data_IF_829186355577
#
_entry.id   IF_829186355577
#
_cell.length_a   1.000
_cell.length_b   1.000
_cell.length_c   1.000
_cell.angle_alpha   90.00
_cell.angle_beta   90.00
_cell.angle_gamma   90.00
#
_symmetry.space_group_name_H-M   'P 1'
#
loop_
_entity.id
_entity.type
_entity.pdbx_description
1 polymer ?
#
# COMPACT_ATOMS: atom_id res chain seq x y z
N UNK A 1 12.25 18.43 1.10
CA UNK A 1 11.19 17.17 1.50
C UNK A 1 12.27 16.09 0.43
N UNK A 2 12.06 14.88 1.12
CA UNK A 2 12.90 13.57 0.36
C UNK A 2 11.80 12.36 0.12
N UNK A 3 12.63 11.48 -0.56
CA UNK A 3 11.66 10.46 -0.55
C UNK A 3 11.06 9.61 0.40
N UNK A 4 12.21 9.58 1.22
CA UNK A 4 12.05 8.44 2.76
C UNK A 4 10.86 9.12 3.88
N UNK A 5 10.99 10.78 3.47
CA UNK A 5 10.03 11.60 4.29
C UNK A 5 8.37 11.04 3.98
N UNK A 6 8.42 11.15 2.78
CA UNK A 6 7.47 10.79 1.87
C UNK A 6 6.27 9.66 2.58
N UNK A 7 7.37 8.06 1.80
CA UNK A 7 7.33 6.81 2.65
C UNK A 7 7.13 6.97 4.11
N UNK A 8 7.58 7.42 4.98
CA UNK A 8 7.12 7.51 6.69
C UNK A 8 6.05 7.47 6.82
N UNK A 9 5.45 8.78 6.34
CA UNK A 9 4.08 9.20 6.11
C UNK A 9 3.08 8.57 5.62
N UNK A 10 3.61 7.90 4.39
CA UNK A 10 2.73 6.51 4.12
C UNK A 10 1.98 5.75 5.16
N UNK A 11 3.19 4.77 5.78
CA UNK A 11 3.51 4.04 6.54
C UNK A 11 2.32 4.58 8.10
N UNK A 12 2.78 5.84 8.52
CA UNK A 12 2.35 6.45 9.51
C UNK A 12 0.33 6.72 9.12
N UNK A 13 0.41 6.86 8.14
CA UNK A 13 -1.02 7.49 7.96
C UNK A 13 -1.83 6.10 8.09
N UNK A 14 -1.58 4.80 7.28
CA UNK A 14 -2.18 3.82 6.95
C UNK A 14 -2.48 2.81 8.27
N UNK A 15 -1.52 2.83 8.96
CA UNK A 15 -1.50 2.43 10.27
C UNK A 15 -2.49 2.03 11.06
N UNK A 16 -3.88 1.49 10.94
CA UNK A 16 -4.74 0.95 11.79
C UNK A 16 -6.05 1.29 10.89
N UNK A 17 -6.03 1.87 9.82
CA UNK A 17 -7.04 2.29 8.69
C UNK A 17 -7.61 1.28 8.03
N UNK A 18 -8.92 0.79 7.88
CA UNK A 18 -9.57 -0.08 6.69
C UNK A 18 -9.40 0.04 5.46
N UNK A 19 -8.98 -0.88 4.90
CA UNK A 19 -9.08 -1.08 2.91
C UNK A 19 -9.90 -0.75 2.51
N UNK A 20 -10.45 0.49 2.62
CA UNK A 20 -11.73 0.56 1.90
C UNK A 20 -11.50 2.06 0.69
N UNK A 21 -12.34 2.18 -0.11
CA UNK A 21 -11.81 3.72 -1.13
C UNK A 21 -12.10 4.79 -0.22
N UNK A 22 -12.88 4.66 0.39
CA UNK A 22 -13.02 5.87 1.35
C UNK A 22 -11.78 6.46 2.44
N UNK A 23 -11.54 5.43 3.07
CA UNK A 23 -10.11 5.60 3.90
C UNK A 23 -8.63 5.03 3.46
N UNK A 24 -8.64 5.00 1.83
CA UNK A 24 -7.43 5.08 1.34
C UNK A 24 -7.66 6.48 0.54
N UNK A 25 -8.61 6.90 0.28
CA UNK A 25 -8.69 8.14 -1.03
C UNK A 25 -7.61 9.21 -1.20
N UNK A 26 -6.77 9.36 0.32
CA UNK A 26 -5.70 10.56 0.61
C UNK A 26 -4.65 9.74 0.36
N UNK A 27 -3.99 8.56 -0.20
CA UNK A 27 -3.07 7.80 -0.76
C UNK A 27 -2.59 8.31 -2.28
N UNK A 28 -2.99 9.23 -3.14
CA UNK A 28 -3.01 9.35 -4.34
C UNK A 28 -2.26 10.78 -4.37
N UNK A 29 -1.46 10.51 -5.69
CA UNK A 29 -0.15 11.46 -5.81
C UNK A 29 -0.51 13.03 -5.72
N UNK A 30 -1.84 13.86 -5.76
CA UNK A 30 -2.83 14.89 -5.51
C UNK A 30 -3.53 15.65 -4.47
N UNK A 31 -3.57 14.78 -3.29
CA UNK A 31 -3.95 14.37 -2.12
C UNK A 31 -2.73 14.81 -1.27
N UNK A 32 -1.60 13.60 -1.26
CA UNK A 32 -0.34 13.72 -0.66
C UNK A 32 0.02 15.40 -1.38
N UNK A 33 0.53 15.49 -2.72
CA UNK A 33 1.33 16.98 -2.98
C UNK A 33 0.61 17.92 -2.35
N UNK A 34 -0.73 18.10 -2.22
CA UNK A 34 -1.76 19.25 -1.30
C UNK A 34 -1.11 19.14 0.52
N UNK A 35 -1.44 17.96 0.87
CA UNK A 35 -0.77 17.87 1.92
C UNK A 35 0.58 18.20 2.07
N UNK A 36 1.08 18.03 1.24
CA UNK A 36 2.69 18.44 1.76
C UNK A 36 3.21 19.88 0.91
N UNK A 37 2.54 20.60 0.50
CA UNK A 37 1.97 21.85 0.00
C UNK A 37 3.37 21.94 -0.55
N UNK A 38 3.70 20.49 -1.93
CA UNK A 38 4.65 19.95 -3.53
C UNK A 38 3.75 20.28 -4.33
N UNK A 39 4.63 20.27 -5.13
CA UNK A 39 3.79 20.04 -6.77
C UNK A 39 3.57 18.53 -7.14
N UNK A 40 2.73 18.18 -7.58
CA UNK A 40 2.19 16.70 -7.83
C UNK A 40 3.29 16.12 -8.75
N UNK A 41 4.09 17.06 -9.34
CA UNK A 41 5.06 16.44 -10.19
C UNK A 41 6.29 15.33 -9.58
N UNK A 42 6.66 16.01 -8.49
CA UNK A 42 7.74 15.82 -7.91
C UNK A 42 7.00 14.65 -6.83
N UNK A 43 6.09 14.74 -6.25
CA UNK A 43 5.63 14.16 -5.54
C UNK A 43 5.03 12.27 -6.37
N UNK A 44 4.84 12.16 -7.40
CA UNK A 44 4.60 11.36 -8.39
C UNK A 44 6.05 10.72 -8.75
N UNK A 45 6.59 11.37 -9.00
CA UNK A 45 8.18 11.05 -9.16
C UNK A 45 8.85 10.57 -8.22
N UNK A 46 8.66 10.76 -6.73
CA UNK A 46 9.13 9.67 -5.76
C UNK A 46 7.95 8.89 -5.67
N UNK A 47 7.16 8.93 -5.88
CA UNK A 47 5.85 7.70 -5.60
C UNK A 47 6.28 6.21 -6.57
N UNK A 48 6.74 7.02 -8.19
CA UNK A 48 7.04 5.88 -8.86
C UNK A 48 8.50 5.37 -8.15
N UNK A 49 9.50 6.19 -8.04
CA UNK A 49 10.47 5.51 -7.41
C UNK A 49 10.39 4.34 -6.41
N UNK A 50 9.47 4.44 -5.03
CA UNK A 50 9.32 3.89 -4.44
C UNK A 50 8.74 2.54 -4.79
N UNK A 51 7.57 2.45 -5.82
CA UNK A 51 7.31 1.57 -6.35
C UNK A 51 8.10 0.73 -7.56
N UNK A 52 8.94 0.95 -8.06
CA UNK A 52 9.83 0.76 -8.70
C UNK A 52 11.02 -0.28 -7.38
N UNK A 53 11.43 0.73 -6.54
CA UNK A 53 11.72 -0.15 -5.40
C UNK A 53 11.10 -0.70 -4.31
N UNK A 54 9.84 -1.97 -5.26
CA UNK A 54 9.06 -2.60 -4.49
C UNK A 54 8.43 -1.95 -2.67
N UNK A 55 8.96 -1.01 -2.10
CA UNK A 55 8.52 -0.25 -1.00
C UNK A 55 6.59 0.14 -1.17
N UNK A 56 6.38 0.14 -2.19
CA UNK A 56 4.76 0.54 -2.57
C UNK A 56 3.81 -0.17 -3.39
N UNK A 57 3.18 -0.44 -3.12
CA UNK A 57 2.18 -1.03 -4.57
C UNK A 57 1.15 -0.08 -5.34
N UNK A 58 0.81 -0.40 -6.45
CA UNK A 58 -0.18 0.65 -7.14
C UNK A 58 -1.49 -0.16 -6.94
N UNK A 59 -2.66 0.59 -6.68
CA UNK A 59 -4.02 0.41 -7.00
C UNK A 59 -4.61 0.78 -8.37
N UNK A 60 -4.73 0.65 -9.80
CA UNK A 60 -4.99 1.05 -10.54
C UNK A 60 -6.58 1.93 -10.55
N UNK A 61 -7.12 2.19 -9.68
CA UNK A 61 -8.44 3.08 -9.74
C UNK A 61 -8.34 4.40 -10.12
N UNK A 62 -9.01 5.30 -10.34
CA UNK A 62 -9.41 6.95 -10.28
C UNK A 62 -9.38 7.54 -9.06
N UNK A 63 -8.93 7.79 -8.28
CA UNK A 63 -7.26 8.24 -8.33
C UNK A 63 -6.38 6.92 -8.15
N UNK A 64 -5.27 7.16 -8.63
CA UNK A 64 -4.57 5.79 -8.50
C UNK A 64 -3.62 5.59 -7.45
N UNK A 65 -3.93 4.77 -6.79
CA UNK A 65 -3.30 5.10 -4.90
C UNK A 65 -1.73 4.63 -5.09
N UNK A 66 -1.43 4.79 -4.13
CA UNK A 66 0.28 4.36 -4.09
C UNK A 66 0.23 3.92 -2.40
N UNK A 67 0.23 2.72 -1.93
CA UNK A 67 0.35 1.77 -0.48
C UNK A 67 1.82 1.23 0.25
N UNK A 68 1.79 1.56 1.24
CA UNK A 68 3.30 0.97 1.63
C UNK A 68 3.33 -0.52 1.58
N UNK A 69 3.76 -1.64 1.14
CA UNK A 69 4.35 -2.91 1.13
C UNK A 69 3.70 -3.12 2.95
N UNK A 70 5.29 -2.64 3.80
CA UNK A 70 5.60 -3.04 4.72
C UNK A 70 4.03 -3.02 5.35
N UNK A 71 3.59 -2.39 6.13
CA UNK A 71 1.89 -1.93 6.60
C UNK A 71 1.04 -3.12 6.09
N UNK A 72 1.09 -2.94 4.81
CA UNK A 72 -0.14 -3.96 3.78
C UNK A 72 0.57 -5.58 4.64
N UNK A 73 1.86 -5.94 4.48
CA UNK A 73 1.82 -7.44 4.81
C UNK A 73 1.56 -7.49 7.06
N UNK A 74 2.35 -6.53 7.52
CA UNK A 74 2.66 -6.63 8.78
C UNK A 74 1.45 -6.40 9.03
N UNK A 75 0.72 -5.35 9.11
CA UNK A 75 -0.76 -4.75 9.81
C UNK A 75 -2.08 -5.19 9.75
N UNK A 76 -2.36 -5.96 7.36
CA UNK A 76 -3.62 -6.36 7.45
C UNK A 76 -3.27 -7.69 6.55
N UNK A 77 -1.96 -8.31 6.92
CA UNK A 77 -1.79 -10.02 6.51
C UNK A 77 -2.02 -10.06 5.42
N UNK A 78 -1.62 -9.18 4.35
CA UNK A 78 -1.67 -9.38 3.07
C UNK A 78 -0.08 -10.09 2.01
N UNK A 79 -0.48 -10.52 1.59
CA UNK A 79 0.68 -11.10 0.56
C UNK A 79 1.68 -10.36 0.00
N UNK A 80 0.49 -9.47 -0.75
CA UNK A 80 1.79 -8.45 -1.38
C UNK A 80 2.40 -9.02 -2.56
N UNK A 81 2.08 -9.86 -3.43
CA UNK A 81 2.89 -10.99 -4.42
C UNK A 81 2.77 -10.22 -5.73
N UNK A 82 2.05 -8.95 -6.23
CA UNK A 82 2.11 -8.18 -7.24
C UNK A 82 2.22 -6.90 -6.90
N UNK A 83 2.94 -6.08 -7.80
CA UNK A 83 3.79 -4.14 -7.37
C UNK A 83 2.03 -3.41 -8.02
N UNK A 84 1.34 -4.44 -8.93
CA UNK A 84 0.09 -3.57 -9.14
C UNK A 84 -0.93 -4.34 -8.60
N UNK A 85 -2.18 -3.54 -8.72
CA UNK A 85 -3.73 -4.70 -8.64
C UNK A 85 -4.79 -3.36 -9.53
N UNK A 86 -5.70 -4.16 -9.65
CA UNK A 86 -6.75 -3.42 -10.77
C UNK A 86 -7.92 -2.48 -9.59
N UNK A 87 -7.30 -3.13 -8.52
CA UNK A 87 -8.71 -2.31 -7.31
C UNK A 87 -8.29 -2.90 -6.13
N UNK A 88 -9.19 -1.99 -5.27
CA UNK A 88 -8.86 -2.52 -3.30
C UNK A 88 -8.97 -4.19 -3.26
N UNK A 89 -9.73 -4.58 -3.48
CA UNK A 89 -10.46 -6.14 -3.77
C UNK A 89 -9.61 -6.25 -3.76
N UNK A 90 -9.23 -6.38 -5.38
CA UNK A 90 -8.05 -7.29 -5.66
C UNK A 90 -6.69 -7.44 -5.13
N UNK A 91 -6.48 -6.43 -4.32
CA UNK A 91 -5.61 -6.50 -3.22
C UNK A 91 -5.80 -6.74 -1.95
N UNK A 92 -6.80 -7.15 -1.33
CA UNK A 92 -7.34 -7.29 -0.39
C UNK A 92 -7.93 -8.75 -0.33
N UNK A 93 -8.20 -9.22 -1.77
CA UNK A 93 -7.97 -10.75 -2.22
C UNK A 93 -6.91 -11.71 -1.34
N UNK A 94 -5.57 -11.12 -2.23
CA UNK A 94 -4.45 -11.12 -1.92
C UNK A 94 -3.85 -11.27 -0.63
N UNK A 95 -4.52 -12.76 -0.07
CA UNK A 95 -3.92 -12.59 1.77
C UNK A 95 -3.12 -13.95 1.71
N UNK A 96 -2.43 -13.61 3.13
CA UNK A 96 -1.08 -15.00 2.98
C UNK A 96 -1.87 -15.63 3.22
N UNK A 97 -1.71 -16.93 2.67
CA UNK A 97 -2.21 -18.84 2.46
C UNK A 97 -1.99 -18.82 4.46
N UNK A 98 -3.16 -19.05 4.97
CA UNK A 98 -3.00 -19.38 6.60
C UNK A 98 -2.91 -20.85 6.18
N UNK A 99 -2.61 -21.84 5.01
CA UNK A 99 -2.50 -22.86 4.89
C UNK A 99 -0.81 -23.96 5.73
N UNK A 100 -0.06 -22.81 6.42
CA UNK A 100 0.88 -23.13 7.14
C UNK A 100 -0.34 -23.92 8.59
N UNK A 101 -0.98 -23.37 8.92
CA UNK A 101 -1.70 -24.25 10.44
C UNK A 101 -2.59 -25.09 10.15
N UNK A 102 -2.52 -25.58 9.53
CA UNK A 102 -3.47 -27.36 8.89
C UNK A 102 -2.32 -28.08 8.97
N UNK A 103 -0.79 -27.73 8.68
CA UNK A 103 0.30 -28.84 8.85
C UNK A 103 0.68 -29.06 9.92
N UNK A 104 -0.82 -28.94 10.89
CA UNK A 104 0.13 -29.28 12.36
C UNK A 104 -1.11 -30.36 12.78
N UNK A 105 -2.29 -31.07 12.12
CA UNK A 105 -2.47 -32.00 12.26
C UNK A 105 -1.75 -33.26 12.02
N UNK A 106 -1.00 -34.07 12.85
CA UNK A 106 0.14 -34.67 12.49
C UNK A 106 -0.10 -35.47 13.91
N UNK A 107 -0.42 -36.11 14.26
CA UNK A 107 -0.10 -37.06 15.22
C UNK A 107 -0.98 -37.07 16.40
N UNK A 108 -2.19 -38.05 17.14
CA UNK A 108 -2.24 -39.20 17.61
C UNK A 108 -3.41 -39.48 17.10
#
# INVERSE_FOLDING_TARGET
>A
MNKESIFRQLEQRIAGRALTAEALGEFNAMAIADSLKQKRSIISHHLNNLHREQRVVKVNGRPVLFLPVTVLRDHHRLAVRHGEYASIQALCADRQDSLAQLIGAQGS
#
